data_IF_925233434574
#
_entry.id   IF_925233434574
#
_cell.length_a   1.000
_cell.length_b   1.000
_cell.length_c   1.000
_cell.angle_alpha   90.00
_cell.angle_beta   90.00
_cell.angle_gamma   90.00
#
_symmetry.space_group_name_H-M   'P 1'
#
loop_
_entity.id
_entity.type
_entity.pdbx_description
1 polymer ?
#
# COMPACT_ATOMS: atom_id res chain seq x y z
N UNK A 1 16.11 -12.13 -21.58
CA UNK A 1 14.61 -10.89 -21.90
C UNK A 1 13.95 -11.68 -20.94
N UNK A 2 13.41 -12.97 -20.20
CA UNK A 2 12.40 -13.23 -19.85
C UNK A 2 12.26 -12.93 -18.27
N UNK A 3 13.45 -12.67 -17.99
CA UNK A 3 13.87 -12.29 -16.42
C UNK A 3 13.68 -10.77 -16.37
N UNK A 4 13.98 -9.72 -16.96
CA UNK A 4 13.82 -8.58 -17.25
C UNK A 4 12.13 -8.28 -17.24
N UNK A 5 11.14 -8.74 -18.14
CA UNK A 5 10.20 -8.62 -18.60
C UNK A 5 9.40 -8.75 -16.88
N UNK A 6 9.88 -10.03 -16.60
CA UNK A 6 9.42 -10.03 -15.63
C UNK A 6 9.26 -9.60 -13.75
N UNK A 7 10.55 -9.00 -13.86
CA UNK A 7 11.15 -7.31 -12.82
C UNK A 7 10.75 -6.33 -13.16
N UNK A 8 10.41 -5.97 -14.32
CA UNK A 8 9.56 -4.92 -15.13
C UNK A 8 8.10 -5.01 -14.41
N UNK A 9 7.38 -6.53 -14.85
CA UNK A 9 5.70 -6.64 -14.32
C UNK A 9 5.63 -6.21 -12.89
N UNK A 10 6.85 -6.68 -12.38
CA UNK A 10 6.71 -6.81 -10.40
C UNK A 10 6.99 -5.42 -10.34
N UNK A 11 7.97 -4.67 -10.66
CA UNK A 11 8.46 -3.35 -10.45
C UNK A 11 7.00 -2.45 -10.89
N UNK A 12 6.26 -2.28 -12.04
CA UNK A 12 4.91 -1.85 -12.43
C UNK A 12 4.07 -2.25 -11.09
N UNK A 13 3.86 -3.36 -11.30
CA UNK A 13 2.90 -3.74 -10.13
C UNK A 13 3.08 -2.97 -8.64
N UNK A 14 4.31 -2.95 -7.91
CA UNK A 14 4.63 -2.38 -6.52
C UNK A 14 4.26 -1.16 -6.72
N UNK A 15 4.44 -0.46 -8.03
CA UNK A 15 4.21 1.08 -8.45
C UNK A 15 3.02 1.54 -7.80
N UNK A 16 2.30 1.39 -9.14
CA UNK A 16 1.01 1.54 -7.97
C UNK A 16 0.36 1.72 -7.07
N UNK A 17 0.63 0.56 -6.81
CA UNK A 17 0.12 -0.07 -4.68
C UNK A 17 1.18 1.16 -4.28
N UNK A 18 2.47 1.24 -4.27
CA UNK A 18 3.09 2.20 -3.47
C UNK A 18 2.35 3.69 -3.51
N UNK A 19 2.62 4.07 -4.55
CA UNK A 19 1.68 6.08 -4.95
C UNK A 19 0.38 5.49 -4.05
N UNK A 20 0.09 4.51 -4.12
CA UNK A 20 -1.67 5.03 -3.15
C UNK A 20 -1.54 5.56 -2.00
N UNK A 21 -0.50 5.00 -1.61
CA UNK A 21 -0.64 5.01 0.11
C UNK A 21 -0.36 6.28 0.60
N UNK A 22 0.49 7.20 0.13
CA UNK A 22 1.74 8.02 0.82
C UNK A 22 0.39 9.24 -0.03
N UNK A 23 -0.83 9.10 -1.37
CA UNK A 23 -1.94 9.76 -1.89
C UNK A 23 -2.81 9.36 -0.85
N UNK A 24 -3.56 8.52 -0.40
CA UNK A 24 -4.46 8.33 0.21
C UNK A 24 -4.58 9.22 1.69
N UNK A 25 -3.12 8.79 2.60
CA UNK A 25 -2.79 9.59 3.96
C UNK A 25 -2.49 11.17 3.27
N UNK A 26 -1.94 11.33 2.63
CA UNK A 26 -1.75 12.89 2.12
C UNK A 26 -3.11 13.60 1.96
N UNK A 27 -4.04 13.16 1.57
CA UNK A 27 -5.10 13.86 0.96
C UNK A 27 -5.95 13.59 2.28
N UNK A 28 -6.38 12.63 3.31
CA UNK A 28 -6.88 12.61 4.60
C UNK A 28 -6.50 13.66 5.64
N UNK A 29 -5.05 13.60 5.23
CA UNK A 29 -4.85 14.98 6.37
C UNK A 29 -4.74 15.85 5.91
N UNK A 30 -4.69 16.44 4.62
CA UNK A 30 -5.39 18.01 3.85
C UNK A 30 -3.67 18.59 3.44
N UNK A 31 -2.78 17.50 3.43
CA UNK A 31 -1.80 18.22 2.72
C UNK A 31 -1.61 18.42 1.35
N UNK A 32 -0.70 19.86 1.08
CA UNK A 32 -0.49 20.16 -0.02
C UNK A 32 0.04 19.67 -1.19
N UNK A 33 -0.58 19.88 -2.40
CA UNK A 33 0.06 18.64 -3.63
C UNK A 33 1.21 18.64 -3.92
N UNK A 34 2.03 19.72 -2.90
CA UNK A 34 3.96 19.85 -3.05
C UNK A 34 4.10 18.50 -2.06
N UNK A 35 3.42 18.48 -0.91
CA UNK A 35 3.67 18.08 0.37
C UNK A 35 3.10 16.27 -0.06
N UNK A 36 2.40 16.21 -1.07
CA UNK A 36 1.88 14.88 -1.62
C UNK A 36 3.28 14.46 -2.23
N UNK A 37 3.30 15.00 -3.10
CA UNK A 37 4.63 14.66 -4.26
C UNK A 37 5.90 13.91 -3.27
N UNK A 38 6.07 15.20 -2.60
CA UNK A 38 7.05 14.72 -1.46
C UNK A 38 7.20 13.70 -0.83
N UNK A 39 5.93 13.52 -0.33
CA UNK A 39 5.54 12.06 0.19
C UNK A 39 5.89 10.95 -0.41
N UNK A 40 5.52 11.00 -1.53
CA UNK A 40 5.43 10.05 -2.51
C UNK A 40 6.32 9.81 -2.83
N UNK A 41 7.60 10.68 -3.51
CA UNK A 41 8.90 10.38 -3.59
C UNK A 41 9.60 10.03 -3.02
N UNK A 42 9.42 10.27 -1.15
CA UNK A 42 10.69 9.17 -0.13
C UNK A 42 9.85 8.32 -0.13
N UNK A 43 8.50 7.51 -0.26
CA UNK A 43 8.77 6.44 -0.48
C UNK A 43 9.02 5.46 -1.34
N UNK A 44 8.57 6.19 -2.68
CA UNK A 44 9.57 5.20 -3.73
C UNK A 44 11.20 4.58 -3.81
N UNK A 45 11.20 6.21 -2.97
CA UNK A 45 12.81 6.17 -2.89
C UNK A 45 13.07 4.99 -1.62
N UNK A 46 11.96 4.85 -0.90
CA UNK A 46 12.49 3.89 0.47
C UNK A 46 12.16 3.02 0.41
N UNK A 47 11.18 2.28 -0.51
CA UNK A 47 11.18 0.91 -1.23
C UNK A 47 11.70 0.58 -2.15
N UNK A 48 12.69 1.62 -2.68
CA UNK A 48 13.70 0.93 -3.36
C UNK A 48 15.14 0.37 -2.62
N UNK A 49 15.56 1.17 -1.93
CA UNK A 49 16.89 1.02 -0.50
C UNK A 49 15.98 -0.49 -0.03
N UNK A 50 15.01 -0.17 0.30
CA UNK A 50 14.48 -1.74 0.99
C UNK A 50 14.65 -2.83 0.28
N UNK A 51 14.24 -2.86 -1.07
CA UNK A 51 14.04 -3.57 -2.20
C UNK A 51 15.40 -4.17 -2.22
N UNK A 52 16.67 -3.07 -2.45
CA UNK A 52 17.89 -3.48 -2.48
C UNK A 52 18.83 -4.07 -1.47
N UNK A 53 18.10 -3.92 -0.36
CA UNK A 53 19.11 -4.66 1.06
C UNK A 53 17.96 -5.53 1.04
N UNK A 54 17.08 -5.93 0.92
CA UNK A 54 16.73 -7.32 0.93
C UNK A 54 16.94 -8.50 -0.41
N UNK A 55 17.42 -7.44 -1.33
CA UNK A 55 17.91 -8.55 -2.22
C UNK A 55 19.05 -9.13 -1.88
N UNK A 56 20.26 -8.38 -1.18
CA UNK A 56 21.28 -8.67 -1.40
C UNK A 56 21.63 -10.08 0.22
N UNK A 57 22.46 -10.70 0.28
CA UNK A 57 22.23 -12.13 0.79
C UNK A 57 22.68 -11.59 2.36
N UNK A 58 23.71 -10.31 2.25
CA UNK A 58 24.18 -10.25 3.44
C UNK A 58 23.53 -9.24 4.30
N UNK A 59 22.60 -8.34 3.91
CA UNK A 59 21.72 -7.52 4.66
C UNK A 59 20.26 -8.20 4.75
N UNK A 60 19.46 -9.13 3.98
CA UNK A 60 18.37 -9.54 3.86
C UNK A 60 18.48 -10.72 3.46
N UNK A 61 16.99 -11.33 2.85
CA UNK A 61 17.19 -12.61 2.55
C UNK A 61 17.82 -13.51 1.59
N UNK A 62 18.07 -12.18 0.11
CA UNK A 62 18.36 -12.57 -1.02
C UNK A 62 17.43 -12.95 -1.83
N UNK A 63 16.37 -12.78 -1.83
CA UNK A 63 15.10 -13.32 -2.46
C UNK A 63 14.94 -12.04 -3.29
N UNK A 64 14.63 -12.09 -4.61
CA UNK A 64 14.21 -11.16 -5.53
C UNK A 64 12.64 -10.61 -5.14
N UNK A 65 12.56 -9.58 -3.92
CA UNK A 65 11.38 -9.74 -4.14
C UNK A 65 11.30 -8.22 -3.96
N UNK A 66 10.24 -7.80 -4.42
CA UNK A 66 10.30 -5.97 -4.23
C UNK A 66 9.15 -6.03 -3.10
N UNK A 67 9.89 -4.52 -2.34
CA UNK A 67 9.18 -4.33 -1.32
C UNK A 67 8.25 -3.00 -1.46
N UNK A 68 7.43 -2.67 -0.84
CA UNK A 68 6.22 -1.44 -1.45
C UNK A 68 5.86 -1.04 0.27
N UNK A 69 4.99 -0.31 0.02
CA UNK A 69 4.60 0.69 1.43
C UNK A 69 2.94 -0.88 1.69
N UNK A 70 2.45 -0.74 3.16
CA UNK A 70 1.61 -1.67 3.45
C UNK A 70 0.28 -0.41 3.66
N UNK A 71 -1.31 -1.26 3.03
CA UNK A 71 -2.09 -0.36 3.42
C UNK A 71 -2.98 -0.93 5.00
N UNK A 72 -2.22 -1.83 5.35
CA UNK A 72 -2.34 -2.42 6.94
C UNK A 72 -2.23 -0.85 8.24
N UNK A 73 -1.33 -0.08 7.34
CA UNK A 73 -1.51 0.74 8.53
C UNK A 73 -1.81 2.22 8.09
N UNK A 74 -2.52 2.40 7.23
CA UNK A 74 -3.03 3.32 6.64
C UNK A 74 -4.17 4.10 7.26
N UNK A 75 -5.52 3.26 8.10
CA UNK A 75 -6.24 3.98 8.97
C UNK A 75 -5.87 4.05 9.88
N UNK A 76 -4.23 3.57 10.83
CA UNK A 76 -3.72 4.28 11.90
C UNK A 76 -3.42 4.97 11.62
N UNK A 77 -2.54 5.52 10.31
CA UNK A 77 -1.80 6.76 9.81
C UNK A 77 -2.59 7.59 10.12
N UNK A 78 -3.77 7.74 9.36
CA UNK A 78 -4.55 8.49 9.35
C UNK A 78 -5.27 9.06 10.44
N UNK A 79 -5.60 8.28 11.26
CA UNK A 79 -6.58 8.33 13.17
C UNK A 79 -5.93 9.36 13.59
N UNK A 80 -4.10 8.67 13.61
CA UNK A 80 -3.20 9.38 14.59
C UNK A 80 -2.77 11.02 14.03
N UNK A 81 -2.80 10.82 12.75
CA UNK A 81 -2.21 12.55 12.20
C UNK A 81 -3.41 13.42 12.04
N UNK A 82 -4.57 12.76 11.95
CA UNK A 82 -5.69 13.81 12.67
C UNK A 82 -6.23 14.07 14.04
N UNK A 83 -5.63 13.22 14.74
CA UNK A 83 -5.99 13.37 16.28
C UNK A 83 -5.05 13.85 17.31
N UNK A 84 -3.97 13.59 17.11
CA UNK A 84 -2.46 13.96 18.00
C UNK A 84 -1.47 14.42 16.76
N UNK A 85 -1.98 14.58 15.48
CA UNK A 85 -0.77 15.71 14.49
C UNK A 85 0.67 14.85 14.18
N UNK A 86 1.15 15.39 12.96
CA UNK A 86 2.11 14.64 12.59
C UNK A 86 3.21 14.51 13.12
N UNK A 87 3.73 15.24 14.40
CA UNK A 87 5.15 15.31 15.00
C UNK A 87 4.66 13.50 15.76
N UNK A 88 3.32 13.39 16.21
CA UNK A 88 3.23 11.85 16.82
C UNK A 88 2.93 10.70 16.03
N UNK A 89 2.39 11.34 14.67
CA UNK A 89 2.20 9.85 13.91
C UNK A 89 3.72 9.75 13.53
N UNK A 90 4.65 10.21 12.65
CA UNK A 90 6.10 10.21 12.45
C UNK A 90 7.27 9.44 13.90
N UNK A 91 6.94 9.87 15.03
CA UNK A 91 7.63 9.09 15.81
C UNK A 91 6.53 8.03 16.30
N UNK A 92 5.52 7.30 16.02
CA UNK A 92 4.81 5.97 16.32
C UNK A 92 5.39 5.40 14.97
N UNK A 93 5.32 5.92 13.98
CA UNK A 93 5.90 5.02 13.02
C UNK A 93 7.34 4.72 13.19
N UNK A 94 8.10 5.07 13.46
CA UNK A 94 9.76 5.53 13.80
C UNK A 94 9.52 4.02 15.22
N UNK A 95 8.86 4.16 15.98
CA UNK A 95 8.78 3.34 17.28
C UNK A 95 8.42 1.97 16.71
N UNK A 96 7.54 2.22 16.06
CA UNK A 96 6.88 0.94 15.36
C UNK A 96 7.22 0.14 14.53
N UNK A 97 8.69 1.10 13.54
CA UNK A 97 9.58 0.03 13.30
C UNK A 97 11.18 -1.02 13.71
N UNK A 98 10.77 0.33 14.96
CA UNK A 98 11.99 -0.52 15.72
C UNK A 98 11.64 -1.94 16.72
N UNK A 99 9.90 -1.35 17.01
CA UNK A 99 9.53 -2.80 17.65
C UNK A 99 9.22 -4.06 16.74
N UNK A 100 9.24 -3.62 15.17
CA UNK A 100 9.24 -4.94 14.33
C UNK A 100 10.32 -5.53 14.30
N UNK A 101 11.77 -4.74 14.31
CA UNK A 101 13.27 -5.18 13.98
C UNK A 101 13.16 -5.88 15.30
N UNK A 102 12.99 -5.49 16.77
CA UNK A 102 12.98 -6.55 17.64
C UNK A 102 12.21 -8.04 17.73
N UNK A 103 11.02 -7.62 17.75
CA UNK A 103 9.98 -8.69 17.09
C UNK A 103 10.06 -9.78 16.31
N UNK A 104 10.76 -9.32 15.09
CA UNK A 104 11.01 -9.97 14.14
C UNK A 104 11.70 -11.55 13.97
N UNK A 105 12.74 -11.79 15.28
CA UNK A 105 12.98 -13.22 15.55
C UNK A 105 12.14 -13.77 15.92
N UNK A 106 11.65 -13.70 16.76
CA UNK A 106 10.32 -14.41 17.21
C UNK A 106 9.08 -14.24 16.73
N UNK A 107 9.17 -13.88 15.14
CA UNK A 107 7.70 -13.71 14.04
C UNK A 107 7.42 -15.44 13.88
N UNK A 108 8.51 -16.14 13.46
CA UNK A 108 8.84 -17.40 13.08
C UNK A 108 7.75 -18.09 13.79
N UNK A 109 7.83 -17.93 15.24
CA UNK A 109 7.12 -18.63 16.56
C UNK A 109 5.54 -18.14 16.35
N UNK A 110 5.07 -17.00 15.96
CA UNK A 110 4.06 -16.50 16.15
C UNK A 110 3.34 -16.98 14.85
N UNK A 111 3.69 -17.25 13.74
CA UNK A 111 3.10 -17.68 12.45
C UNK A 111 2.55 -19.28 12.87
N UNK A 112 3.02 -19.70 13.67
CA UNK A 112 2.34 -21.34 13.89
C UNK A 112 1.03 -20.60 14.14
N UNK A 113 0.06 -19.97 14.93
CA UNK A 113 -0.65 -19.44 15.58
C UNK A 113 -1.49 -18.46 14.58
N UNK A 114 -0.87 -18.76 13.26
CA UNK A 114 -1.85 -17.72 12.66
C UNK A 114 -2.17 -18.90 11.50
N UNK A 115 -3.47 -19.66 10.91
CA UNK A 115 -3.71 -20.59 10.47
C UNK A 115 -4.35 -19.67 9.23
N UNK A 116 -4.38 -20.26 8.28
CA UNK A 116 -4.85 -19.44 6.57
C UNK A 116 -6.37 -18.91 6.80
N UNK A 117 -7.27 -19.23 7.94
CA UNK A 117 -8.47 -18.59 8.28
C UNK A 117 -8.26 -16.74 8.88
N UNK A 118 -7.44 -17.30 9.50
CA UNK A 118 -6.88 -15.78 10.13
C UNK A 118 -6.29 -14.70 9.30
N UNK A 119 -5.52 -15.44 8.70
CA UNK A 119 -5.16 -14.49 7.84
C UNK A 119 -5.86 -13.83 6.43
N UNK A 120 -6.49 -14.84 5.60
CA UNK A 120 -7.82 -14.70 5.46
C UNK A 120 -8.79 -13.33 5.67
N UNK A 121 -9.21 -13.74 7.05
CA UNK A 121 -10.05 -13.03 7.94
C UNK A 121 -9.43 -11.73 7.82
N UNK A 122 -7.59 -11.47 8.00
CA UNK A 122 -7.62 -10.27 8.52
C UNK A 122 -7.85 -9.67 6.86
N UNK A 123 -6.99 -10.55 5.88
CA UNK A 123 -7.01 -9.77 4.54
C UNK A 123 -8.07 -9.11 4.25
N UNK A 124 -9.28 -9.78 4.40
CA UNK A 124 -10.98 -9.65 4.18
C UNK A 124 -11.52 -7.91 4.91
N UNK A 125 -10.77 -8.09 5.60
CA UNK A 125 -10.85 -6.82 7.10
C UNK A 125 -10.41 -5.70 6.46
N UNK A 126 -9.08 -5.75 5.87
CA UNK A 126 -8.67 -4.85 5.50
C UNK A 126 -9.21 -4.36 3.96
N UNK A 127 -9.49 -5.21 2.91
CA UNK A 127 -9.93 -4.67 2.28
C UNK A 127 -11.76 -4.07 2.24
N UNK A 128 -12.51 -4.38 3.20
CA UNK A 128 -13.59 -3.73 3.49
C UNK A 128 -13.16 -2.56 4.21
N UNK A 129 -12.55 -2.45 5.46
CA UNK A 129 -12.31 -0.91 5.59
C UNK A 129 -11.46 -0.03 4.24
N UNK A 130 -10.91 -0.79 3.45
CA UNK A 130 -10.11 0.00 2.08
C UNK A 130 -11.76 0.54 1.36
N UNK A 131 -12.80 -0.11 1.51
CA UNK A 131 -14.15 0.03 0.16
C UNK A 131 -14.56 1.78 0.19
N UNK A 132 -14.34 2.66 1.24
CA UNK A 132 -14.62 4.25 1.37
C UNK A 132 -13.53 4.94 0.30
N UNK A 133 -12.72 4.32 0.76
CA UNK A 133 -11.35 5.29 -0.10
C UNK A 133 -11.43 4.95 -1.42
N UNK A 134 -12.12 3.38 -2.01
CA UNK A 134 -12.01 3.01 -3.61
C UNK A 134 -12.97 3.67 -4.25
N UNK A 135 -14.38 3.61 -3.37
CA UNK A 135 -15.18 4.49 -3.71
C UNK A 135 -15.23 5.72 -3.80
N UNK A 136 -14.51 6.78 -3.01
CA UNK A 136 -14.31 7.65 -3.24
C UNK A 136 -12.92 8.28 -4.46
N UNK A 137 -12.65 7.30 -4.84
CA UNK A 137 -12.04 7.33 -6.03
C UNK A 137 -12.29 7.16 -7.35
N UNK A 138 -13.50 6.48 -7.14
CA UNK A 138 -14.18 5.56 -8.31
C UNK A 138 -14.70 6.79 -8.72
N UNK A 139 -15.98 7.89 -7.89
CA UNK A 139 -16.12 8.81 -8.10
C UNK A 139 -15.69 10.37 -8.19
N UNK A 140 -14.18 9.97 -8.34
CA UNK A 140 -13.62 10.79 -8.99
C UNK A 140 -12.72 11.41 -8.39
N UNK A 141 -12.68 11.17 -6.90
CA UNK A 141 -11.69 11.58 -5.80
C UNK A 141 -11.82 12.83 -5.51
N UNK A 142 -11.40 13.21 -4.18
CA UNK A 142 -11.70 14.25 -3.04
C UNK A 142 -11.12 15.29 -3.83
N UNK A 143 -12.31 16.26 -3.59
CA UNK A 143 -12.15 17.49 -3.94
C UNK A 143 -12.40 18.09 -5.85
N UNK A 144 -12.32 16.86 -6.69
CA UNK A 144 -12.92 16.97 -7.89
C UNK A 144 -14.18 17.52 -8.16
N UNK A 145 -14.15 18.33 -9.02
CA UNK A 145 -14.97 19.15 -9.34
C UNK A 145 -16.13 18.57 -9.79
N UNK A 146 -16.06 17.70 -10.97
CA UNK A 146 -17.25 16.01 -11.40
C UNK A 146 -16.88 15.00 -10.49
N UNK A 147 -17.12 14.98 -9.04
CA UNK A 147 -17.11 13.97 -8.26
C UNK A 147 -18.87 13.61 -8.01
N UNK A 148 -18.74 12.43 -8.18
CA UNK A 148 -20.06 11.68 -8.41
C UNK A 148 -20.30 11.38 -9.84
N UNK A 149 -19.88 11.95 -10.71
CA UNK A 149 -20.41 11.85 -12.17
C UNK A 149 -20.36 10.59 -12.75
N UNK A 150 -21.99 9.91 -13.46
CA UNK A 150 -21.47 9.16 -14.14
C UNK A 150 -20.53 8.38 -15.10
N UNK A 151 -20.33 9.33 -15.76
CA UNK A 151 -18.94 9.05 -16.24
C UNK A 151 -17.73 8.50 -15.41
N UNK A 152 -17.38 9.26 -14.27
CA UNK A 152 -16.50 8.78 -13.31
C UNK A 152 -16.68 6.72 -12.99
N UNK A 153 -17.82 6.93 -12.55
CA UNK A 153 -18.30 5.39 -11.93
C UNK A 153 -18.99 4.31 -13.09
N UNK A 154 -18.67 5.26 -14.42
CA UNK A 154 -18.72 3.90 -15.41
C UNK A 154 -17.25 3.67 -15.90
N UNK A 155 -16.46 4.57 -15.71
CA UNK A 155 -15.04 4.33 -16.21
C UNK A 155 -14.44 3.27 -15.12
N UNK A 156 -14.72 3.50 -13.88
CA UNK A 156 -14.03 3.11 -12.52
C UNK A 156 -15.41 1.67 -12.45
N UNK A 157 -16.08 1.11 -13.06
CA UNK A 157 -17.27 0.11 -12.69
C UNK A 157 -15.99 -0.68 -13.90
N UNK A 158 -16.02 -0.14 -15.14
CA UNK A 158 -15.80 -0.90 -16.68
C UNK A 158 -14.16 -0.88 -15.99
N UNK A 159 -13.26 -0.60 -15.21
CA UNK A 159 -12.14 -1.29 -15.14
C UNK A 159 -11.98 -2.24 -14.28
N UNK A 160 -12.94 -2.05 -12.89
CA UNK A 160 -12.90 -3.35 -12.44
C UNK A 160 -13.78 -4.58 -12.86
N UNK A 161 -14.43 -4.91 -14.33
CA UNK A 161 -15.10 -5.59 -14.36
C UNK A 161 -13.78 -6.27 -15.68
N UNK A 162 -13.38 -5.34 -16.22
CA UNK A 162 -11.37 -5.76 -16.73
C UNK A 162 -10.73 -6.65 -16.29
N UNK A 163 -10.51 -6.45 -14.87
CA UNK A 163 -9.80 -6.65 -14.11
C UNK A 163 -10.01 -8.01 -13.99
N UNK A 164 -11.43 -8.71 -13.21
CA UNK A 164 -11.99 -9.80 -12.92
C UNK A 164 -12.35 -10.40 -14.36
N UNK A 165 -12.64 -10.01 -15.09
CA UNK A 165 -12.45 -10.66 -16.51
C UNK A 165 -11.09 -11.31 -16.86
N UNK A 166 -10.03 -10.37 -16.74
CA UNK A 166 -8.75 -10.67 -16.99
C UNK A 166 -7.90 -11.79 -15.95
N UNK A 167 -8.41 -11.52 -14.69
CA UNK A 167 -8.28 -12.68 -13.55
C UNK A 167 -8.98 -14.06 -13.72
N UNK A 168 -10.05 -13.75 -14.25
CA UNK A 168 -10.87 -15.06 -14.60
C UNK A 168 -10.21 -15.96 -15.98
N UNK A 169 -9.72 -15.14 -16.57
CA UNK A 169 -9.38 -15.90 -17.92
C UNK A 169 -7.78 -16.25 -18.34
N UNK A 170 -6.53 -15.12 -17.73
CA UNK A 170 -5.67 -15.33 -17.59
C UNK A 170 -4.80 -16.02 -16.53
N UNK A 171 -4.52 -17.12 -16.88
CA UNK A 171 -4.13 -17.95 -15.63
C UNK A 171 -2.46 -17.83 -15.39
N UNK A 172 -2.44 -16.80 -14.29
CA UNK A 172 -1.20 -16.22 -13.53
C UNK A 172 0.03 -17.96 -13.67
#
# INVERSE_FOLDING_TARGET
MKTFILSLQHLLAMYAGAILVPIIVGTSLKFTPEQIAYLVTVDVFMCGVATFLQANKVTGTGLPIVLGCTFTAVAPMILIGQTKGLDVLYGSLFVSGILVVIIAPFFSYLVKFFPPVVTGSVVTIIGINLMPVAMNYLAGGEGAKDYGNPKNLILGGATLVIILILQRFTKG
#
